data_IF_300084717990
#
_entry.id   IF_300084717990
#
_cell.length_a   1.000
_cell.length_b   1.000
_cell.length_c   1.000
_cell.angle_alpha   90.00
_cell.angle_beta   90.00
_cell.angle_gamma   90.00
#
_symmetry.space_group_name_H-M   'P 1'
#
loop_
_entity.id
_entity.type
_entity.pdbx_description
1 polymer ?
#
# COMPACT_ATOMS: atom_id res chain seq x y z
N UNK A 1 -17.20 8.52 5.61
CA UNK A 1 -17.70 9.81 6.20
C UNK A 1 -15.79 10.22 6.04
N UNK A 2 -15.58 11.59 4.89
CA UNK A 2 -14.61 12.16 4.65
C UNK A 2 -14.29 13.09 6.13
N UNK A 3 -14.77 13.12 6.78
CA UNK A 3 -14.68 13.91 8.22
C UNK A 3 -14.73 13.13 9.41
N UNK A 4 -14.11 11.79 9.66
CA UNK A 4 -13.88 10.74 10.61
C UNK A 4 -12.44 11.17 10.90
N UNK A 5 -11.98 11.10 11.81
CA UNK A 5 -10.52 11.04 12.64
C UNK A 5 -9.66 10.26 11.84
N UNK A 6 -9.91 9.24 11.71
CA UNK A 6 -9.52 7.77 10.56
C UNK A 6 -8.84 8.02 9.70
N UNK A 7 -9.74 9.31 8.92
CA UNK A 7 -9.62 9.08 7.25
C UNK A 7 -8.41 9.56 6.71
N UNK A 8 -7.72 10.39 7.90
CA UNK A 8 -6.26 11.00 7.50
C UNK A 8 -5.02 9.80 8.03
N UNK A 9 -4.57 9.13 6.87
CA UNK A 9 -3.34 8.38 7.12
C UNK A 9 -3.53 7.67 6.53
N UNK A 10 -2.34 6.26 7.02
CA UNK A 10 -2.51 4.80 6.48
C UNK A 10 -3.78 4.22 7.53
N UNK A 11 -4.05 3.03 7.07
CA UNK A 11 -4.49 1.59 8.02
C UNK A 11 -3.25 0.72 7.66
N UNK A 12 -3.15 0.42 9.38
CA UNK A 12 -1.78 -1.23 8.71
C UNK A 12 -2.34 -2.24 9.41
N UNK A 13 -2.20 -3.54 8.71
CA UNK A 13 -2.71 -4.77 8.66
C UNK A 13 -1.67 -5.30 8.83
N UNK A 14 -1.69 -6.58 10.05
CA UNK A 14 -1.08 -7.38 10.40
C UNK A 14 -1.54 -8.86 10.61
N UNK A 15 -1.08 -9.46 9.64
CA UNK A 15 -1.86 -11.06 10.24
C UNK A 15 -3.46 -10.54 9.55
N UNK A 16 -4.71 -11.11 10.73
CA UNK A 16 -5.28 -11.22 9.62
C UNK A 16 -6.46 -9.45 10.79
N UNK A 17 -5.51 -8.96 11.27
CA UNK A 17 -6.02 -7.81 12.43
C UNK A 17 -5.33 -6.44 11.75
N UNK A 18 -6.39 -5.34 11.77
CA UNK A 18 -5.95 -3.99 11.65
C UNK A 18 -5.31 -3.69 13.34
N UNK A 19 -4.41 -3.10 13.12
CA UNK A 19 -3.16 -2.84 14.35
C UNK A 19 -3.09 -1.07 14.44
N UNK A 20 -3.53 -0.78 13.49
CA UNK A 20 -3.34 0.47 13.25
C UNK A 20 -4.25 1.73 12.45
N UNK A 21 -4.82 2.81 12.69
CA UNK A 21 -5.22 3.58 11.87
C UNK A 21 -5.06 5.24 12.17
N UNK A 22 -5.06 5.65 10.55
CA UNK A 22 -4.52 7.66 10.58
C UNK A 22 -3.24 7.51 10.73
N UNK A 23 -2.61 6.80 10.84
CA UNK A 23 -0.97 6.51 10.62
C UNK A 23 -0.13 7.53 9.66
N UNK A 24 0.71 8.15 10.20
CA UNK A 24 1.50 8.64 9.28
C UNK A 24 2.66 8.22 8.67
N UNK A 25 2.72 8.30 7.70
CA UNK A 25 3.49 7.26 6.92
C UNK A 25 4.75 8.36 5.88
N UNK A 26 6.40 7.72 6.11
CA UNK A 26 7.59 8.21 5.30
C UNK A 26 7.24 8.61 3.78
N UNK A 27 7.49 10.06 3.66
CA UNK A 27 7.28 10.03 2.01
C UNK A 27 8.49 10.29 1.35
N UNK A 28 8.38 9.35 0.17
CA UNK A 28 9.43 9.11 -0.51
C UNK A 28 9.72 10.44 -1.41
N UNK A 29 11.03 11.20 -1.05
CA UNK A 29 11.61 11.91 -1.80
C UNK A 29 12.36 11.88 -2.81
N UNK A 30 11.86 10.72 -3.55
CA UNK A 30 12.70 10.47 -5.14
C UNK A 30 12.52 11.59 -6.27
N UNK A 31 12.99 11.78 -6.35
CA UNK A 31 13.31 13.35 -7.98
C UNK A 31 12.56 12.45 -9.32
N UNK A 32 13.00 11.31 -9.41
CA UNK A 32 12.35 10.65 -10.23
C UNK A 32 10.55 10.20 -10.57
N UNK A 33 10.44 10.04 -9.42
CA UNK A 33 8.91 10.13 -9.48
C UNK A 33 7.95 11.03 -10.42
N UNK A 34 6.71 10.63 -10.74
CA UNK A 34 6.21 11.50 -11.45
C UNK A 34 5.03 12.90 -10.72
N UNK A 35 4.87 14.10 -11.09
CA UNK A 35 4.64 14.87 -10.40
C UNK A 35 2.47 14.84 -10.26
N UNK A 36 2.07 13.74 -11.09
CA UNK A 36 0.98 13.32 -10.91
C UNK A 36 0.58 12.84 -9.69
N UNK A 37 1.69 11.87 -9.11
CA UNK A 37 1.21 11.17 -7.87
C UNK A 37 1.34 12.42 -6.67
N UNK A 38 0.17 12.03 -6.01
CA UNK A 38 -0.29 12.60 -4.80
C UNK A 38 0.67 12.11 -4.03
N UNK A 39 0.35 12.57 -2.62
CA UNK A 39 0.67 12.39 -0.97
C UNK A 39 0.79 10.91 -0.57
N UNK A 40 -0.60 10.37 -0.97
CA UNK A 40 -0.65 8.73 0.00
C UNK A 40 0.08 8.13 -1.73
N UNK A 41 0.45 8.02 -2.86
CA UNK A 41 1.20 7.58 -3.09
C UNK A 41 2.98 7.52 -3.26
N UNK A 42 3.41 8.63 -2.39
CA UNK A 42 4.15 9.41 -2.22
C UNK A 42 4.49 8.21 -0.54
N UNK A 43 3.12 8.45 0.08
CA UNK A 43 3.65 7.74 1.25
C UNK A 43 3.74 6.24 0.92
N UNK A 44 2.60 5.78 0.06
CA UNK A 44 3.01 4.07 -0.26
C UNK A 44 4.43 3.74 -0.82
N UNK A 45 4.79 4.71 -1.76
CA UNK A 45 6.28 4.18 -2.30
C UNK A 45 7.63 4.18 -0.92
N UNK A 46 7.29 5.49 0.29
CA UNK A 46 8.09 5.89 0.90
C UNK A 46 8.28 5.00 2.02
N UNK A 47 7.13 4.28 2.81
CA UNK A 47 7.23 3.32 3.27
C UNK A 47 7.28 2.00 2.65
N UNK A 48 7.47 1.59 1.71
CA UNK A 48 7.76 0.13 0.89
C UNK A 48 9.52 0.48 0.62
N UNK A 49 9.96 1.52 0.36
CA UNK A 49 11.46 1.68 0.58
C UNK A 49 12.09 1.35 1.67
N UNK A 50 11.43 1.47 2.98
CA UNK A 50 12.14 0.91 4.17
C UNK A 50 11.21 -0.33 4.91
N UNK A 51 10.80 -0.76 3.73
CA UNK A 51 10.15 -2.28 4.57
C UNK A 51 9.78 -3.12 3.53
N UNK A 52 9.13 -4.48 4.33
CA UNK A 52 8.35 -5.29 2.72
C UNK A 52 6.87 -5.67 2.74
N UNK A 53 6.29 -4.32 3.00
CA UNK A 53 5.08 -4.20 3.51
C UNK A 53 4.64 -3.55 1.98
N UNK A 54 3.75 -4.66 1.89
CA UNK A 54 2.97 -4.10 0.65
C UNK A 54 1.40 -3.19 0.81
N UNK A 55 1.43 -1.91 0.35
CA UNK A 55 0.65 -0.69 0.22
C UNK A 55 -0.16 -1.07 -0.54
N UNK A 56 -1.50 -0.98 -0.62
CA UNK A 56 -2.50 -0.46 -1.61
C UNK A 56 -2.77 1.14 -1.34
N UNK A 57 -3.26 1.57 -2.66
CA UNK A 57 -3.50 2.70 -2.59
C UNK A 57 -4.70 3.04 -3.47
N UNK A 58 -5.78 3.63 -3.17
CA UNK A 58 -6.88 4.55 -4.14
C UNK A 58 -6.72 5.62 -4.14
N UNK A 59 -6.77 6.05 -5.31
CA UNK A 59 -6.48 7.40 -6.00
C UNK A 59 -7.84 8.41 -5.52
N UNK A 60 -7.59 9.19 -4.82
CA UNK A 60 -9.08 10.31 -4.69
C UNK A 60 -9.55 10.83 -5.66
N UNK A 61 -8.94 11.32 -6.70
CA UNK A 61 -8.97 12.12 -7.44
C UNK A 61 -9.35 11.11 -9.03
N UNK A 62 -8.70 9.95 -9.23
CA UNK A 62 -9.09 8.66 -10.44
C UNK A 62 -10.08 7.83 -9.82
N UNK A 63 -10.07 7.39 -8.81
CA UNK A 63 -10.33 6.44 -7.99
C UNK A 63 -9.69 4.98 -8.55
N UNK A 64 -8.72 5.31 -9.84
CA UNK A 64 -7.64 4.16 -9.85
C UNK A 64 -7.06 3.41 -8.78
N UNK A 65 -7.29 2.32 -8.72
CA UNK A 65 -5.92 1.70 -7.35
C UNK A 65 -4.49 1.50 -7.48
N UNK A 66 -3.37 1.35 -6.99
CA UNK A 66 -2.40 1.17 -7.19
C UNK A 66 -1.67 0.78 -6.46
N UNK A 67 -0.78 -0.29 -6.32
CA UNK A 67 -0.12 -0.82 -5.27
C UNK A 67 1.62 -0.66 -5.21
N UNK A 68 1.83 -0.65 -4.51
CA UNK A 68 3.37 -0.56 -3.85
C UNK A 68 3.99 -1.43 -3.24
N UNK A 69 4.96 -1.89 -3.61
CA UNK A 69 5.75 -2.65 -3.21
C UNK A 69 7.47 -2.69 -3.87
N UNK A 70 8.14 -2.58 -2.26
CA UNK A 70 10.00 -2.57 -2.87
C UNK A 70 10.15 -0.85 -3.25
N UNK A 71 9.52 0.16 -2.94
CA UNK A 71 9.61 1.55 -3.18
C UNK A 71 9.50 1.52 -5.14
N UNK A 72 8.23 0.54 -5.79
CA UNK A 72 7.94 0.61 -6.95
C UNK A 72 6.71 1.30 -6.72
N UNK A 73 5.58 1.51 -7.46
CA UNK A 73 4.63 1.37 -7.98
C UNK A 73 3.88 0.96 -9.12
N UNK A 74 3.30 0.15 -9.02
CA UNK A 74 2.65 -0.17 -10.15
C UNK A 74 1.02 0.70 -10.09
N UNK A 75 1.28 0.62 -11.55
CA UNK A 75 -0.52 1.79 -11.47
C UNK A 75 -0.92 1.83 -13.01
N UNK A 76 -2.24 1.74 -13.99
CA UNK A 76 -3.16 1.35 -12.39
C UNK A 76 -3.43 -0.21 -12.96
N UNK A 77 -4.11 -0.50 -11.43
CA UNK A 77 -4.56 -1.71 -11.40
C UNK A 77 -5.93 -2.37 -10.99
N UNK A 78 -6.36 -3.01 -12.16
CA UNK A 78 -7.31 -3.72 -11.86
C UNK A 78 -8.46 -4.23 -10.25
N UNK A 79 -9.66 -4.95 -10.26
CA UNK A 79 -9.62 -5.94 -9.55
C UNK A 79 -9.30 -7.20 -9.79
N UNK A 80 -9.41 -7.40 -10.53
CA UNK A 80 -8.56 -9.07 -10.91
C UNK A 80 -6.84 -9.50 -10.83
N UNK A 81 -6.72 -8.43 -10.83
CA UNK A 81 -4.81 -7.98 -10.97
C UNK A 81 -4.72 -8.31 -9.45
N UNK A 82 -5.47 -7.11 -8.61
CA UNK A 82 -5.43 -6.72 -7.49
C UNK A 82 -5.49 -8.32 -6.55
N UNK A 83 -6.35 -8.92 -7.14
CA UNK A 83 -6.70 -9.98 -6.30
C UNK A 83 -6.25 -11.60 -6.61
N UNK A 84 -5.32 -11.65 -7.58
CA UNK A 84 -4.72 -12.72 -8.12
C UNK A 84 -3.11 -12.43 -7.38
N UNK A 85 -2.56 -10.83 -7.19
CA UNK A 85 -1.26 -10.44 -6.69
C UNK A 85 -1.34 -10.52 -5.23
N UNK A 86 -2.43 -10.11 -4.73
CA UNK A 86 -2.65 -10.39 -2.97
C UNK A 86 -2.53 -11.99 -2.49
N UNK A 87 -3.55 -12.28 -3.36
CA UNK A 87 -3.41 -14.07 -3.06
C UNK A 87 -2.26 -14.58 -3.24
N UNK A 88 -1.31 -14.42 -4.43
CA UNK A 88 -0.09 -14.83 -3.92
C UNK A 88 0.48 -14.38 -3.33
N UNK A 89 0.87 -13.22 -3.14
CA UNK A 89 1.51 -12.40 -2.05
C UNK A 89 1.70 -12.94 -1.10
N UNK A 90 0.28 -13.13 -0.17
CA UNK A 90 0.03 -13.48 0.98
C UNK A 90 0.00 -15.18 1.41
N UNK A 91 -0.52 -15.90 -0.23
CA UNK A 91 -0.59 -17.79 0.04
C UNK A 91 1.35 -18.21 0.34
N UNK A 92 1.89 -17.21 -0.16
CA UNK A 92 3.54 -17.99 0.28
C UNK A 92 3.79 -17.52 1.37
N UNK A 93 3.28 -16.51 2.22
CA UNK A 93 3.51 -16.52 3.83
C UNK A 93 3.23 -17.65 4.80
N UNK A 94 2.68 -18.30 4.10
CA UNK A 94 1.46 -19.40 4.98
C UNK A 94 2.37 -20.69 4.97
N UNK A 95 3.13 -20.98 3.50
CA UNK A 95 4.28 -22.06 3.57
C UNK A 95 5.19 -21.93 4.37
N UNK A 96 5.59 -20.43 4.44
CA UNK A 96 7.30 -20.68 5.16
C UNK A 96 7.30 -20.46 6.71
N UNK A 97 6.09 -20.37 7.35
CA UNK A 97 5.66 -20.79 8.78
C UNK A 97 5.68 -22.43 9.11
N UNK A 98 5.10 -22.70 8.13
CA UNK A 98 4.84 -24.28 8.46
C UNK A 98 5.66 -24.99 8.73
N UNK A 99 6.73 -24.23 8.05
CA UNK A 99 7.91 -25.45 7.87
C UNK A 99 9.52 -24.72 8.21
N UNK A 100 9.09 -24.54 9.62
CA UNK A 100 10.01 -23.87 10.56
C UNK A 100 9.62 -24.22 12.20
#
# INVERSE_FOLDING_TARGET
>A
HPTSPIHDGAVVIRGDRVVAAGCFLPISLRSDLSKNLGTRHRAAIGLTEESDAIVIVVSEETGLISVAEAGRLETPMDMGALMDYLTEAFAQKKKKWEAS
#
